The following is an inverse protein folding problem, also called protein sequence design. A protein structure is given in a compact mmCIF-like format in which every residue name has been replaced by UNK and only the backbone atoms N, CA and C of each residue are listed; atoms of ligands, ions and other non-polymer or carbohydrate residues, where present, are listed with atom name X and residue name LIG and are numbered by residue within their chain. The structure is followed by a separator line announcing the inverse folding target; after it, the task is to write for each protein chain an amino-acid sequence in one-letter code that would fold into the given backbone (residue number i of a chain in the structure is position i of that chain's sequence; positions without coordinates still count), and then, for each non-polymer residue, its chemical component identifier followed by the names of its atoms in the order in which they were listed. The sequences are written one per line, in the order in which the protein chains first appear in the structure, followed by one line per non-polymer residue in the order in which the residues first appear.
data_IF_071379942150
#
_entry.id   IF_071379942150
#
_cell.length_a   1.000
_cell.length_b   1.000
_cell.length_c   1.000
_cell.angle_alpha   90.00
_cell.angle_beta   90.00
_cell.angle_gamma   90.00
#
_symmetry.space_group_name_H-M   'P 1'
#
loop_
_entity.id
_entity.type
_entity.pdbx_description
1 polymer ?
#
# COMPACT_ATOMS: atom_id res chain seq x y z
N UNK A 1 15.86 18.03 3.98
CA UNK A 1 15.80 18.73 5.37
C UNK A 1 15.05 19.80 5.68
N UNK A 2 15.58 21.11 4.59
CA UNK A 2 14.97 22.15 4.52
C UNK A 2 13.50 22.28 4.43
N UNK A 3 13.40 21.78 2.98
CA UNK A 3 12.03 21.50 2.46
C UNK A 3 10.97 21.04 3.49
N UNK A 4 11.86 20.22 4.34
CA UNK A 4 10.46 19.58 5.18
C UNK A 4 9.91 20.44 6.19
N UNK A 5 11.28 21.19 7.07
CA UNK A 5 10.71 22.20 7.88
C UNK A 5 9.99 23.23 7.49
N UNK A 6 10.40 23.40 6.55
CA UNK A 6 9.46 24.80 5.67
C UNK A 6 7.81 24.28 5.28
N UNK A 7 8.09 22.83 5.04
CA UNK A 7 6.55 21.97 4.88
C UNK A 7 5.95 21.80 6.50
N UNK A 8 6.14 21.71 7.13
CA UNK A 8 6.07 21.58 8.63
C UNK A 8 4.98 23.02 8.87
N UNK A 9 5.99 24.43 8.69
CA UNK A 9 5.39 25.36 9.02
C UNK A 9 3.87 25.92 7.81
N UNK A 10 4.29 24.74 6.79
CA UNK A 10 3.09 25.37 6.00
C UNK A 10 2.06 24.50 6.44
N UNK A 11 2.40 23.07 6.92
CA UNK A 11 0.96 22.55 7.28
C UNK A 11 0.61 23.22 8.57
N UNK A 12 1.26 23.78 9.68
CA UNK A 12 0.66 24.29 10.78
C UNK A 12 -0.40 25.78 10.52
N UNK A 13 0.42 26.49 9.81
CA UNK A 13 0.01 28.27 9.11
C UNK A 13 -1.06 27.61 8.11
N UNK A 14 -1.18 26.43 7.72
CA UNK A 14 -2.28 26.87 6.51
C UNK A 14 -3.37 25.51 7.01
N UNK A 15 -3.20 24.17 6.62
CA UNK A 15 -3.74 22.85 7.02
C UNK A 15 -4.67 22.88 7.83
N UNK A 16 -3.71 22.83 8.69
CA UNK A 16 -3.90 22.64 10.40
C UNK A 16 -4.81 23.84 11.10
N UNK A 17 -4.54 25.06 10.72
CA UNK A 17 -5.18 26.34 11.61
C UNK A 17 -6.57 26.17 10.61
N UNK A 18 -6.89 25.88 9.66
CA UNK A 18 -7.97 25.72 8.98
C UNK A 18 -9.06 24.45 9.62
N UNK A 19 -8.19 23.88 9.71
CA UNK A 19 -8.92 22.39 10.50
C UNK A 19 -8.78 22.16 12.14
N UNK A 20 -8.33 23.21 12.49
CA UNK A 20 -8.23 22.55 14.48
C UNK A 20 -9.36 21.59 14.96
N UNK A 21 -10.52 22.60 14.64
CA UNK A 21 -11.37 21.58 14.98
C UNK A 21 -11.53 20.16 14.63
N UNK A 22 -11.26 19.55 13.66
CA UNK A 22 -11.14 18.25 12.74
C UNK A 22 -10.14 17.50 14.04
N UNK A 23 -8.66 18.71 13.98
CA UNK A 23 -7.56 17.70 15.09
C UNK A 23 -7.60 17.39 16.58
N UNK A 24 -8.82 18.78 16.84
CA UNK A 24 -9.30 18.45 18.24
C UNK A 24 -9.83 17.03 18.16
N UNK A 25 -11.02 17.10 17.85
CA UNK A 25 -11.48 15.37 17.45
C UNK A 25 -11.22 14.40 17.28
N UNK A 26 -10.17 13.88 16.47
CA UNK A 26 -9.21 13.68 15.98
C UNK A 26 -8.05 12.79 17.20
N UNK A 27 -7.84 13.95 18.46
CA UNK A 27 -6.49 13.97 19.45
C UNK A 27 -7.47 12.99 20.51
N UNK A 28 -8.92 12.52 20.13
CA UNK A 28 -9.76 11.61 21.34
C UNK A 28 -9.70 10.64 20.78
N UNK A 29 -9.16 9.87 19.52
CA UNK A 29 -8.92 8.60 19.27
C UNK A 29 -9.39 8.57 17.94
N UNK A 30 -9.08 7.76 16.90
CA UNK A 30 -9.12 6.99 15.63
C UNK A 30 -10.88 6.25 15.48
N UNK A 31 -11.47 6.57 14.02
CA UNK A 31 -12.22 5.71 13.45
C UNK A 31 -12.28 5.43 12.22
N UNK A 32 -11.02 5.61 11.59
CA UNK A 32 -11.29 5.03 10.49
C UNK A 32 -12.11 3.82 9.65
N UNK A 33 -12.43 3.86 8.75
CA UNK A 33 -13.43 2.83 7.81
C UNK A 33 -12.50 2.13 7.18
N UNK A 34 -11.57 2.17 6.69
CA UNK A 34 -11.06 1.08 5.57
C UNK A 34 -9.37 0.66 6.04
N UNK A 35 -8.82 -0.30 5.85
CA UNK A 35 -7.72 -0.40 5.85
C UNK A 35 -7.17 -0.85 4.75
N UNK A 36 -6.30 0.17 4.56
CA UNK A 36 -5.54 0.60 3.04
C UNK A 36 -4.24 -0.01 3.32
N UNK A 37 -4.17 -1.34 2.30
CA UNK A 37 -2.38 -1.71 2.06
C UNK A 37 -1.96 -1.11 0.94
N UNK A 38 -0.65 -1.04 0.70
CA UNK A 38 0.01 -0.22 -0.38
C UNK A 38 1.42 -0.15 -0.34
N UNK A 39 2.20 0.10 -1.47
CA UNK A 39 3.51 0.17 -1.65
C UNK A 39 3.86 1.16 -0.72
N UNK A 40 5.35 1.26 -0.12
CA UNK A 40 5.96 1.91 -0.04
C UNK A 40 6.49 3.12 -0.75
N UNK A 41 6.33 2.85 -1.85
CA UNK A 41 6.92 3.22 -3.42
C UNK A 41 6.66 4.95 -3.31
N UNK A 42 7.21 5.94 -3.19
CA UNK A 42 7.17 7.63 -3.12
C UNK A 42 5.94 7.98 -3.68
N UNK A 43 6.03 7.55 -5.10
CA UNK A 43 4.37 8.03 -6.15
C UNK A 43 3.27 7.56 -5.56
N UNK A 44 3.16 7.32 -4.11
CA UNK A 44 1.51 6.79 -3.60
C UNK A 44 1.33 7.19 -2.54
N UNK A 45 0.19 7.74 -2.49
CA UNK A 45 -0.32 8.93 -1.04
C UNK A 45 -1.80 8.50 -1.36
N UNK A 46 -2.30 7.02 -0.67
CA UNK A 46 -3.67 6.63 -0.33
C UNK A 46 -4.27 7.56 -0.03
N UNK A 47 -4.07 9.05 1.12
CA UNK A 47 -5.12 9.77 1.04
C UNK A 47 -5.66 10.50 -0.36
N UNK A 48 -4.30 10.88 -0.95
CA UNK A 48 -4.32 11.71 -1.73
C UNK A 48 -4.75 11.13 -3.45
N UNK A 49 -5.12 9.83 -3.64
CA UNK A 49 -5.82 8.89 -4.87
C UNK A 49 -7.20 8.68 -4.21
N UNK A 50 -7.59 8.38 -3.01
CA UNK A 50 -9.10 8.66 -2.77
C UNK A 50 -9.59 9.66 -1.60
N UNK A 51 -8.94 11.07 -1.99
CA UNK A 51 -9.87 12.05 -1.24
C UNK A 51 -9.62 11.92 0.02
N UNK A 52 -9.56 10.87 0.67
CA UNK A 52 -9.63 11.21 1.92
C UNK A 52 -9.28 11.41 3.08
N UNK A 53 -10.21 12.01 3.87
CA UNK A 53 -9.36 13.22 5.29
C UNK A 53 -8.62 12.26 6.23
N UNK A 54 -7.81 13.23 6.69
CA UNK A 54 -7.24 12.52 7.83
C UNK A 54 -8.40 12.06 8.91
N UNK A 55 -7.71 10.63 9.40
CA UNK A 55 -8.63 9.63 10.17
C UNK A 55 -9.78 8.86 9.56
N UNK A 56 -9.89 9.02 8.26
CA UNK A 56 -10.61 7.99 7.52
C UNK A 56 -9.99 6.41 6.83
N UNK A 57 -8.62 6.69 6.90
CA UNK A 57 -7.76 5.56 6.30
C UNK A 57 -6.74 4.87 7.61
N UNK A 58 -6.64 3.83 7.59
CA UNK A 58 -5.57 2.66 8.43
C UNK A 58 -4.91 2.47 7.48
N UNK A 59 -3.36 3.06 7.00
CA UNK A 59 -2.86 2.68 6.18
C UNK A 59 -1.11 1.67 6.91
N UNK A 60 -1.47 0.58 6.23
CA UNK A 60 -0.21 -0.21 5.83
C UNK A 60 0.73 -0.13 4.46
N UNK A 61 1.98 0.16 5.00
CA UNK A 61 3.19 0.47 3.60
C UNK A 61 4.19 -0.27 4.00
N UNK A 62 4.32 -1.69 2.99
CA UNK A 62 5.50 -1.87 2.53
C UNK A 62 5.92 -2.50 1.02
N UNK A 63 7.47 -2.76 1.10
CA UNK A 63 7.89 -3.08 -0.07
C UNK A 63 6.92 -3.90 -1.25
N UNK A 64 5.99 -3.49 -2.20
CA UNK A 64 5.09 -4.06 -3.12
C UNK A 64 4.00 -4.51 -2.46
N UNK A 65 3.61 -4.47 -1.20
CA UNK A 65 1.71 -4.22 -0.86
C UNK A 65 2.10 -5.70 -0.38
N UNK A 66 3.12 -6.36 0.24
CA UNK A 66 2.77 -7.75 0.29
C UNK A 66 2.52 -8.03 2.32
N UNK A 67 1.53 -8.64 2.22
CA UNK A 67 1.05 -9.29 3.33
C UNK A 67 1.49 -10.72 3.35
N UNK A 68 2.22 -11.28 4.00
CA UNK A 68 2.30 -12.65 4.17
C UNK A 68 1.89 -13.72 5.03
N UNK A 69 1.50 -14.80 4.70
CA UNK A 69 0.56 -15.59 5.43
C UNK A 69 0.54 -15.46 6.71
N UNK A 70 -0.23 -15.96 7.31
CA UNK A 70 -0.79 -15.87 9.34
C UNK A 70 0.84 -17.07 9.56
N UNK A 71 1.52 -16.56 10.35
CA UNK A 71 2.32 -17.44 10.99
C UNK A 71 3.78 -17.71 10.10
N UNK A 72 3.71 -17.10 8.89
CA UNK A 72 4.46 -17.00 8.03
C UNK A 72 6.01 -15.99 8.63
N UNK A 73 5.77 -15.12 8.92
CA UNK A 73 6.37 -13.76 9.71
C UNK A 73 6.09 -13.03 11.05
N UNK A 74 6.82 -12.61 11.85
CA UNK A 74 6.38 -12.06 12.94
C UNK A 74 6.61 -10.40 13.04
N UNK A 75 6.59 -9.74 11.27
CA UNK A 75 6.82 -8.22 11.41
C UNK A 75 5.31 -7.72 11.44
N UNK A 76 5.13 -6.64 11.47
CA UNK A 76 4.49 -5.38 12.01
C UNK A 76 2.55 -5.48 10.81
N UNK A 77 2.90 -6.04 9.61
CA UNK A 77 1.81 -6.50 8.98
C UNK A 77 0.81 -7.22 9.78
N UNK A 78 0.87 -8.56 10.23
CA UNK A 78 -0.08 -9.23 10.99
C UNK A 78 -1.30 -8.19 12.20
N UNK A 79 -0.21 -7.97 13.07
CA UNK A 79 -0.43 -6.69 14.10
C UNK A 79 -1.27 -5.75 13.72
N UNK A 80 -0.86 -5.46 12.66
CA UNK A 80 -1.85 -4.06 12.49
C UNK A 80 -2.91 -4.57 11.37
N UNK A 81 -3.10 -5.67 11.08
CA UNK A 81 -4.38 -6.06 10.79
C UNK A 81 -5.29 -6.10 11.57
N UNK A 82 -4.62 -7.22 12.44
CA UNK A 82 -5.68 -7.92 13.66
C UNK A 82 -6.17 -6.53 14.49
N UNK A 83 -4.80 -5.43 14.72
CA UNK A 83 -5.32 -4.19 15.48
C UNK A 83 -6.63 -3.74 14.48
N UNK A 84 -6.52 -3.30 13.48
CA UNK A 84 -7.38 -2.43 12.47
C UNK A 84 -8.65 -3.26 12.54
N UNK A 85 -8.83 -4.76 12.37
CA UNK A 85 -10.06 -5.57 12.62
C UNK A 85 -10.88 -5.51 13.99
N UNK A 86 -10.24 -5.75 14.41
CA UNK A 86 -10.03 -6.19 16.11
C UNK A 86 -10.98 -4.54 17.03
N UNK A 87 -10.04 -4.00 17.02
CA UNK A 87 -9.52 -2.47 17.71
C UNK A 87 -10.31 -1.83 17.18
N UNK A 88 -10.26 -1.49 16.05
CA UNK A 88 -10.89 -0.32 15.26
C UNK A 88 -12.62 -0.48 14.76
N UNK A 89 -12.44 -1.88 14.44
CA UNK A 89 -14.15 -2.53 14.02
C UNK A 89 -14.02 -1.88 12.72
N UNK A 90 -12.66 -1.89 11.89
CA UNK A 90 -12.73 -1.73 10.18
C UNK A 90 -13.37 -2.73 9.61
N UNK A 91 -14.26 -2.88 8.40
CA UNK A 91 -14.67 -3.89 7.93
C UNK A 91 -14.46 -3.59 6.17
N UNK A 92 -13.38 -2.73 5.93
CA UNK A 92 -13.60 -2.62 4.51
C UNK A 92 -11.61 -2.77 4.37
N UNK A 93 -11.65 -3.47 3.82
CA UNK A 93 -9.33 -4.35 3.64
C UNK A 93 -9.27 -3.95 1.87
N UNK A 94 -8.60 -2.84 1.51
CA UNK A 94 -7.82 -2.94 0.26
C UNK A 94 -6.83 -3.13 0.19
N UNK A 95 -6.03 -4.38 -0.51
CA UNK A 95 -4.83 -4.33 -1.12
C UNK A 95 -4.60 -3.44 -2.41
N UNK A 96 -3.81 -2.16 -2.39
CA UNK A 96 -3.63 -1.60 -3.56
C UNK A 96 -2.20 -1.92 -4.31
N UNK A 97 -2.32 -2.08 -5.20
CA UNK A 97 -0.83 -2.39 -5.84
C UNK A 97 -0.77 -1.24 -6.82
N UNK A 98 0.28 -1.27 -7.54
CA UNK A 98 0.16 0.21 -8.51
C UNK A 98 0.93 -0.26 -9.74
N UNK A 99 1.56 0.43 -10.85
CA UNK A 99 2.10 0.53 -12.06
C UNK A 99 3.49 0.87 -11.52
N UNK A 100 4.44 -0.25 -12.49
CA UNK A 100 6.23 0.25 -12.26
C UNK A 100 6.48 -0.60 -11.05
N UNK A 101 5.65 -1.01 -10.34
CA UNK A 101 6.13 -1.72 -8.89
C UNK A 101 7.82 -2.11 -8.50
N UNK A 102 8.68 -1.21 -8.00
CA UNK A 102 10.37 -1.67 -7.98
C UNK A 102 10.22 -2.84 -7.28
N UNK A 103 9.53 -3.43 -6.45
CA UNK A 103 9.17 -5.43 -6.04
C UNK A 103 9.03 -5.74 -6.66
N UNK A 104 8.02 -5.43 -7.58
CA UNK A 104 7.44 -6.58 -8.74
C UNK A 104 8.35 -6.56 -9.36
N UNK A 105 9.10 -5.66 -9.93
CA UNK A 105 10.52 -5.74 -10.60
C UNK A 105 11.45 -6.60 -9.98
N UNK A 106 11.96 -6.44 -8.89
CA UNK A 106 12.67 -7.39 -8.08
C UNK A 106 12.29 -8.75 -7.99
N UNK A 107 11.24 -9.02 -7.97
CA UNK A 107 10.28 -10.39 -7.64
C UNK A 107 10.81 -10.81 -9.21
N UNK A 108 10.47 -10.97 -10.50
CA UNK A 108 11.23 -11.18 -11.49
C UNK A 108 12.97 -11.36 -11.43
N UNK A 109 13.31 -10.89 -11.03
CA UNK A 109 14.54 -11.10 -10.77
C UNK A 109 15.16 -11.44 -9.79
N UNK A 110 14.82 -12.33 -8.96
CA UNK A 110 14.30 -12.50 -7.80
C UNK A 110 16.29 -12.89 -7.18
N UNK A 111 16.88 -14.17 -7.74
CA UNK A 111 18.34 -14.60 -7.55
C UNK A 111 18.98 -13.33 -7.48
N UNK A 112 19.21 -12.23 -8.46
CA UNK A 112 19.75 -11.09 -8.59
C UNK A 112 20.18 -10.46 -7.22
N UNK A 113 19.14 -10.27 -6.22
CA UNK A 113 18.93 -9.92 -5.05
C UNK A 113 19.55 -10.06 -4.29
N UNK A 114 20.28 -11.12 -4.37
CA UNK A 114 20.56 -12.26 -3.13
C UNK A 114 21.56 -11.46 -2.03
N UNK A 115 22.94 -10.72 -2.85
CA UNK A 115 24.21 -10.40 -2.62
C UNK A 115 23.76 -8.77 -2.37
N UNK A 116 23.30 -8.04 -3.15
CA UNK A 116 23.06 -6.74 -3.09
C UNK A 116 21.96 -6.48 -2.15
N UNK A 117 20.49 -6.76 -2.12
CA UNK A 117 19.80 -6.55 -1.26
C UNK A 117 19.12 -8.17 -0.34
N UNK A 118 19.80 -8.73 0.54
CA UNK A 118 19.30 -9.73 1.50
C UNK A 118 18.09 -9.81 1.85
N UNK A 119 17.94 -8.22 2.47
CA UNK A 119 16.84 -8.22 3.08
C UNK A 119 15.67 -7.95 2.29
N UNK A 120 15.31 -7.68 0.89
CA UNK A 120 14.03 -7.63 -0.03
C UNK A 120 14.19 -8.87 -0.78
N UNK A 121 15.66 -9.60 -1.09
CA UNK A 121 15.42 -11.38 -1.49
C UNK A 121 14.43 -11.93 -0.67
N UNK A 122 14.95 -11.93 0.68
CA UNK A 122 13.91 -12.83 2.13
C UNK A 122 12.54 -12.12 1.79
N UNK A 123 12.49 -10.91 1.91
CA UNK A 123 11.05 -10.23 2.29
C UNK A 123 10.15 -10.60 0.77
N UNK A 124 10.57 -10.21 -0.60
CA UNK A 124 9.94 -10.83 -1.72
C UNK A 124 9.49 -12.67 -1.83
N UNK A 125 10.53 -13.54 -0.95
CA UNK A 125 10.10 -14.34 -0.60
C UNK A 125 8.91 -14.81 -0.05
N UNK A 126 7.91 -13.73 0.64
CA UNK A 126 6.34 -14.01 0.68
C UNK A 126 6.03 -14.04 -0.37
N UNK A 127 6.00 -13.35 -1.73
CA UNK A 127 5.39 -13.16 -2.48
C UNK A 127 6.01 -14.43 -3.69
N UNK A 128 6.57 -15.41 -3.39
CA UNK A 128 6.83 -16.78 -4.37
C UNK A 128 5.85 -17.20 -4.84
N UNK A 129 4.72 -17.84 -4.27
CA UNK A 129 3.37 -17.97 -4.73
C UNK A 129 3.33 -17.60 -6.32
N UNK A 130 3.04 -15.73 -5.89
CA UNK A 130 2.94 -14.75 -7.48
C UNK A 130 3.90 -15.08 -8.55
N UNK A 131 5.47 -15.38 -7.73
CA UNK A 131 6.61 -15.33 -8.99
C UNK A 131 6.50 -16.74 -9.65
N UNK A 132 5.62 -17.86 -9.32
CA UNK A 132 5.99 -19.39 -9.12
C UNK A 132 4.59 -19.19 -10.67
N UNK A 133 3.57 -18.37 -9.99
CA UNK A 133 2.30 -18.78 -10.93
C UNK A 133 2.75 -17.81 -12.35
N UNK A 134 3.27 -16.57 -12.15
CA UNK A 134 4.00 -15.69 -13.52
C UNK A 134 4.70 -16.79 -14.30
N UNK A 135 5.97 -17.03 -13.67
CA UNK A 135 6.68 -18.14 -14.59
C UNK A 135 6.02 -19.05 -15.00
N UNK A 136 5.06 -19.67 -14.72
CA UNK A 136 4.89 -21.07 -15.15
C UNK A 136 3.66 -20.53 -15.94
N UNK A 137 2.99 -19.91 -16.28
CA UNK A 137 2.03 -19.50 -17.17
C UNK A 137 1.85 -18.35 -17.74
N UNK A 138 2.94 -17.34 -17.94
CA UNK A 138 2.88 -16.12 -18.57
C UNK A 138 3.71 -16.07 -19.13
N UNK A 139 4.73 -17.15 -19.74
CA UNK A 139 5.88 -17.03 -20.62
C UNK A 139 6.36 -16.34 -21.50
N UNK A 140 5.23 -15.71 -22.50
CA UNK A 140 5.20 -15.45 -23.57
C UNK A 140 5.25 -13.73 -23.58
N UNK A 141 4.81 -13.53 -22.05
CA UNK A 141 4.85 -12.01 -21.84
C UNK A 141 6.45 -11.78 -21.21
N UNK A 142 6.81 -10.51 -21.53
CA UNK A 142 8.28 -9.58 -21.40
C UNK A 142 8.30 -8.04 -20.92
N UNK A 143 9.42 -7.60 -20.29
CA UNK A 143 8.85 -6.17 -20.53
C UNK A 143 8.07 -5.93 -19.09
N UNK A 144 7.55 -4.14 -20.05
CA UNK A 144 6.03 -4.46 -18.77
C UNK A 144 5.08 -4.75 -18.88
N UNK A 145 4.34 -5.63 -20.12
CA UNK A 145 3.46 -6.42 -19.53
C UNK A 145 3.69 -7.41 -18.51
N UNK A 146 4.66 -7.73 -18.72
CA UNK A 146 5.05 -9.34 -17.86
C UNK A 146 5.02 -8.59 -15.94
N UNK A 147 5.34 -7.22 -16.13
CA UNK A 147 5.50 -6.64 -14.55
C UNK A 147 4.12 -6.12 -13.97
N UNK A 148 2.99 -5.85 -15.36
CA UNK A 148 1.24 -5.43 -14.99
C UNK A 148 1.05 -6.46 -14.42
N UNK A 149 1.41 -8.08 -15.28
CA UNK A 149 0.46 -9.04 -14.68
C UNK A 149 0.98 -9.12 -13.82
N UNK A 150 2.10 -9.39 -12.92
CA UNK A 150 2.94 -9.58 -11.52
C UNK A 150 2.47 -8.69 -11.05
N UNK A 151 2.45 -7.60 -11.10
CA UNK A 151 1.47 -6.51 -10.09
C UNK A 151 -0.12 -6.71 -9.40
N UNK A 152 -0.58 -7.63 -10.65
CA UNK A 152 -2.15 -7.76 -10.88
C UNK A 152 -2.02 -8.98 -9.59
N UNK A 153 -1.44 -9.91 -10.62
CA UNK A 153 -1.45 -11.25 -9.55
C UNK A 153 -1.07 -11.10 -8.14
N UNK A 154 0.54 -10.36 -7.77
CA UNK A 154 0.41 -10.38 -7.12
C UNK A 154 -0.25 -9.68 -5.46
N UNK A 155 -1.85 -8.52 -5.91
CA UNK A 155 -2.85 -8.56 -5.34
C UNK A 155 -3.83 -9.71 -5.26
N UNK A 156 -3.70 -10.74 -6.23
CA UNK A 156 -4.88 -11.88 -5.69
C UNK A 156 -3.88 -12.54 -4.72
N UNK A 157 -2.75 -12.81 -4.76
CA UNK A 157 -2.13 -13.81 -3.96
C UNK A 157 -2.12 -13.21 -2.50
N UNK A 158 -2.16 -11.73 -2.68
CA UNK A 158 -1.82 -11.34 -0.82
C UNK A 158 -3.96 -11.44 -0.73
N UNK A 159 -4.62 -11.34 -1.17
CA UNK A 159 -5.97 -11.13 -0.91
C UNK A 159 -5.81 -12.72 -0.55
N UNK A 160 -5.23 -14.02 -0.81
CA UNK A 160 -5.65 -15.01 -0.82
C UNK A 160 -4.85 -15.55 0.70
N UNK A 161 -4.17 -14.39 0.69
CA UNK A 161 -2.83 -14.60 2.21
C UNK A 161 -3.24 -13.90 3.40
N UNK A 162 -4.13 -12.61 3.11
CA UNK A 162 -5.01 -12.47 3.84
C UNK A 162 -6.33 -13.01 4.77
N UNK A 163 -7.03 -14.08 3.74
CA UNK A 163 -8.07 -14.90 3.93
C UNK A 163 -7.45 -16.07 5.65
N UNK A 164 -5.80 -16.20 5.05
CA UNK A 164 -5.68 -17.15 6.94
C UNK A 164 -5.40 -16.95 7.51
N UNK A 165 -5.78 -15.60 7.57
CA UNK A 165 -5.26 -14.86 9.21
C UNK A 165 -7.11 -15.13 9.90
N UNK A 166 -7.01 -15.19 11.16
CA UNK A 166 -8.55 -15.95 12.04
C UNK A 166 -9.42 -15.11 12.16
N UNK A 167 -8.86 -13.67 12.36
CA UNK A 167 -9.59 -12.54 12.42
C UNK A 167 -10.39 -12.19 11.22
N UNK A 168 -9.50 -12.39 10.18
CA UNK A 168 -10.09 -11.99 8.74
C UNK A 168 -11.16 -13.34 8.37
N UNK A 169 -10.71 -14.47 8.43
CA UNK A 169 -11.73 -15.81 8.13
C UNK A 169 -13.17 -15.25 8.95
N UNK A 170 -12.85 -14.97 10.43
CA UNK A 170 -13.86 -15.21 11.13
C UNK A 170 -15.07 -14.28 10.41
N UNK A 171 -14.49 -12.56 10.40
CA UNK A 171 -15.27 -11.48 9.58
C UNK A 171 -16.01 -12.00 8.33
N UNK A 172 -15.18 -12.41 7.52
CA UNK A 172 -15.86 -12.82 6.02
C UNK A 172 -16.98 -13.77 6.47
N UNK A 173 -17.09 -14.78 7.13
CA UNK A 173 -18.04 -15.60 6.99
C UNK A 173 -19.15 -15.04 7.90
N UNK A 174 -19.01 -14.32 8.83
CA UNK A 174 -19.90 -13.31 9.43
C UNK A 174 -20.36 -12.38 8.33
N UNK A 175 -20.09 -12.05 6.88
CA UNK A 175 -20.59 -11.14 6.08
C UNK A 175 -20.35 -9.84 7.03
N UNK A 176 -19.11 -9.60 7.46
CA UNK A 176 -19.11 -8.31 8.51
C UNK A 176 -17.35 -7.41 7.80
N UNK A 177 -17.17 -8.18 6.70
CA UNK A 177 -16.00 -7.77 6.58
C UNK A 177 -15.83 -8.67 4.80
N UNK A 178 -14.91 -6.96 3.99
CA UNK A 178 -14.71 -6.98 2.45
C UNK A 178 -13.57 -6.95 2.05
N UNK A 179 -12.95 -7.71 1.07
CA UNK A 179 -11.67 -7.50 0.80
C UNK A 179 -11.77 -6.96 -0.53
N UNK A 180 -10.88 -6.16 -1.21
CA UNK A 180 -10.95 -5.65 -2.48
C UNK A 180 -9.10 -5.63 -3.02
N UNK A 181 -9.39 -5.55 -4.07
CA UNK A 181 -7.90 -5.49 -4.80
C UNK A 181 -7.74 -4.67 -5.89
N UNK A 182 -7.11 -3.94 -5.69
CA UNK A 182 -6.50 -2.58 -6.73
C UNK A 182 -5.45 -2.06 -7.10
N UNK A 183 -5.67 -1.97 -8.61
CA UNK A 183 -4.58 -1.36 -9.03
C UNK A 183 -4.33 -0.21 -9.12
N UNK A 184 -3.18 0.83 -8.95
CA UNK A 184 -3.32 2.48 -9.33
C UNK A 184 -2.06 2.45 -10.13
N UNK A 185 -3.41 2.86 -11.78
CA UNK A 185 -1.74 3.58 -12.48
C UNK A 185 -1.63 4.87 -12.34
N UNK A 186 -0.09 5.03 -11.96
CA UNK A 186 0.66 5.98 -11.90
C UNK A 186 0.26 7.30 -12.95
N UNK A 187 0.62 6.62 -14.04
CA UNK A 187 0.68 7.29 -15.27
C UNK A 187 -0.57 8.38 -15.87
N UNK A 188 -1.72 7.59 -15.38
CA UNK A 188 -3.01 7.82 -15.60
C UNK A 188 -4.03 8.39 -15.10
N UNK A 189 -3.38 8.04 -13.44
CA UNK A 189 -4.15 8.63 -12.44
C UNK A 189 -5.98 7.55 -12.32
N UNK A 190 -5.70 6.59 -12.83
CA UNK A 190 -6.61 5.44 -12.56
C UNK A 190 -6.68 4.19 -11.35
N UNK A 191 -7.69 4.43 -11.16
CA UNK A 191 -7.53 2.73 -10.53
C UNK A 191 -8.53 1.47 -11.20
N UNK A 192 -7.60 0.62 -10.68
CA UNK A 192 -8.85 -0.50 -11.15
C UNK A 192 -9.04 -1.64 -10.59
N UNK A 193 -9.91 -2.22 -10.03
CA UNK A 193 -10.43 -3.15 -8.86
C UNK A 193 -10.94 -4.80 -9.82
N UNK A 194 -10.43 -5.40 -8.89
CA UNK A 194 -10.45 -6.91 -9.27
C UNK A 194 -11.78 -6.78 -8.94
N UNK A 195 -12.96 -7.58 -9.87
CA UNK A 195 -14.15 -8.30 -9.67
C UNK A 195 -14.06 -9.74 -9.51
N UNK A 196 -14.07 -10.15 -8.49
CA UNK A 196 -14.31 -11.74 -8.27
C UNK A 196 -15.64 -12.87 -9.23
N UNK A 197 -16.59 -11.98 -9.70
CA UNK A 197 -17.45 -12.72 -10.69
C UNK A 197 -16.94 -13.00 -11.92
N UNK A 198 -16.35 -11.54 -12.68
CA UNK A 198 -16.17 -11.53 -13.83
C UNK A 198 -14.38 -11.93 -13.88
N UNK A 199 -13.57 -12.41 -12.95
CA UNK A 199 -12.20 -12.55 -12.81
C UNK A 199 -11.76 -11.82 -13.65
N UNK A 200 -11.62 -10.34 -13.49
CA UNK A 200 -11.01 -9.36 -14.53
C UNK A 200 -10.50 -7.94 -13.47
N UNK A 201 -9.84 -6.80 -13.82
CA UNK A 201 -9.70 -5.79 -13.33
C UNK A 201 -10.83 -4.49 -13.75
N UNK A 202 -11.63 -4.49 -13.32
CA UNK A 202 -12.36 -3.25 -14.52
C UNK A 202 -12.08 -1.64 -13.47
N UNK A 203 -13.07 -1.10 -13.79
CA UNK A 203 -13.47 0.44 -13.42
C UNK A 203 -14.05 -0.10 -11.91
N UNK A 204 -13.46 0.69 -10.90
CA UNK A 204 -14.13 0.71 -9.78
C UNK A 204 -15.44 1.11 -9.70
N UNK A 205 -16.83 0.26 -9.28
CA UNK A 205 -18.17 0.36 -8.77
C UNK A 205 -18.32 -0.18 -7.50
N UNK A 206 -19.79 0.48 -7.06
CA UNK A 206 -19.85 0.15 -5.79
C UNK A 206 -20.73 -1.69 -5.16
N UNK A 207 -20.85 -1.92 -6.53
CA UNK A 207 -21.54 -3.09 -6.98
C UNK A 207 -20.41 -4.11 -7.28
N UNK A 208 -19.46 -4.37 -7.45
CA UNK A 208 -18.46 -4.93 -7.59
C UNK A 208 -18.80 -6.63 -6.68
N UNK A 209 -19.29 -7.14 -6.52
CA UNK A 209 -19.66 -8.53 -5.70
C UNK A 209 -18.65 -8.77 -4.33
N UNK A 210 -18.76 -9.08 -3.77
CA UNK A 210 -18.36 -10.04 -2.49
C UNK A 210 -18.92 -11.45 -2.84
N UNK A 211 -17.87 -12.06 -3.20
CA UNK A 211 -18.55 -13.98 -3.05
C UNK A 211 -19.05 -14.00 -2.21
N UNK A 212 -20.05 -14.91 -2.11
CA UNK A 212 -20.63 -15.69 -1.02
C UNK A 212 -19.74 -16.45 -0.25
N UNK A 213 -19.80 -16.78 0.86
CA UNK A 213 -19.22 -17.51 1.42
C UNK A 213 -19.27 -19.16 1.30
N UNK A 214 -18.71 -19.83 0.35
CA UNK A 214 -18.37 -21.42 -0.35
C UNK A 214 -19.84 -21.97 -0.42
N UNK A 215 -20.62 -21.84 -1.75
CA UNK A 215 -21.95 -22.30 -1.44
C UNK A 215 -21.79 -22.78 -3.32
N UNK A 216 -21.58 -23.58 -3.57
CA UNK A 216 -21.62 -23.86 -5.16
C UNK A 216 -20.46 -23.44 -6.51
N UNK A 217 -19.61 -24.01 -6.13
CA UNK A 217 -18.18 -24.36 -7.36
C UNK A 217 -19.33 -25.57 -7.86
N UNK A 218 -19.90 -25.35 -9.43
CA UNK A 218 -20.18 -26.32 -10.26
C UNK A 218 -18.56 -27.74 -10.34
N UNK A 219 -19.22 -28.93 -10.01
CA UNK A 219 -17.70 -29.68 -10.47
C UNK A 219 -17.34 -29.75 -11.55
N UNK A 220 -16.35 -28.97 -12.07
CA UNK A 220 -15.76 -29.50 -13.31
C UNK A 220 -16.38 -28.65 -14.40
N UNK A 221 -16.32 -27.29 -14.53
CA UNK A 221 -16.09 -27.12 -15.73
C UNK A 221 -14.78 -26.18 -15.80
N UNK A 222 -13.80 -26.82 -17.10
CA UNK A 222 -12.25 -26.30 -17.89
C UNK A 222 -12.58 -24.86 -17.44
N UNK A 223 -12.24 -24.24 -16.63
CA UNK A 223 -11.48 -22.60 -16.58
C UNK A 223 -10.91 -22.35 -17.87
N UNK A 224 -11.90 -21.40 -18.64
CA UNK A 224 -11.20 -20.87 -19.84
C UNK A 224 -9.52 -20.31 -19.60
N UNK A 225 -8.75 -20.41 -20.51
CA UNK A 225 -7.52 -19.84 -20.45
C UNK A 225 -7.51 -18.86 -20.52
N UNK A 226 -8.23 -17.87 -20.55
CA UNK A 226 -8.48 -16.09 -21.09
C UNK A 226 -7.75 -15.66 -19.92
N UNK A 227 -6.78 -14.88 -20.34
CA UNK A 227 -5.97 -14.12 -19.17
C UNK A 227 -7.05 -12.65 -18.80
N UNK A 228 -7.07 -12.43 -17.57
CA UNK A 228 -8.01 -11.55 -16.48
C UNK A 228 -7.54 -10.27 -16.41
N UNK A 229 -7.06 -10.05 -17.37
CA UNK A 229 -6.18 -9.05 -18.13
C UNK A 229 -5.55 -8.36 -19.53
N UNK A 230 -6.67 -7.28 -19.95
CA UNK A 230 -6.70 -6.77 -21.10
C UNK A 230 -6.26 -5.11 -21.33
N UNK A 231 -4.65 -5.57 -21.84
CA UNK A 231 -3.92 -4.52 -21.71
C UNK A 231 -4.76 -3.49 -22.97
N UNK A 232 -5.39 -2.38 -22.04
CA UNK A 232 -5.69 -1.35 -23.38
C UNK A 232 -4.58 -0.78 -24.05
N UNK A 233 -5.31 -0.57 -25.35
CA UNK A 233 -4.13 -0.25 -26.41
C UNK A 233 -3.60 1.50 -26.68
N UNK A 234 -4.42 2.19 -26.14
CA UNK A 234 -4.20 3.78 -25.68
C UNK A 234 -2.87 3.63 -24.74
N UNK A 235 -2.53 2.66 -23.57
CA UNK A 235 -1.68 2.67 -22.95
C UNK A 235 0.19 2.78 -23.45
N UNK A 236 -0.27 2.12 -24.61
CA UNK A 236 1.09 1.43 -25.09
C UNK A 236 1.76 2.35 -25.78
N UNK A 237 1.08 3.14 -26.26
CA UNK A 237 1.25 4.27 -27.12
C UNK A 237 1.79 5.64 -26.52
N UNK A 238 1.44 5.91 -25.45
CA UNK A 238 1.75 6.82 -24.30
C UNK A 238 3.22 6.46 -23.82
N UNK A 239 3.78 5.68 -23.45
CA UNK A 239 4.93 5.37 -23.05
C UNK A 239 6.02 4.88 -23.67
N UNK A 240 6.10 5.33 -25.06
CA UNK A 240 7.20 5.55 -25.93
C UNK A 240 7.58 7.07 -26.25
N UNK A 241 6.64 7.37 -25.12
CA UNK A 241 7.48 9.06 -25.68
C UNK A 241 8.06 9.57 -24.26
N UNK A 242 7.84 9.25 -23.45
CA UNK A 242 8.63 9.66 -21.66
C UNK A 242 10.25 9.83 -21.85
N UNK A 243 10.92 9.01 -22.66
CA UNK A 243 12.21 8.52 -22.42
C UNK A 243 13.21 9.83 -22.70
N UNK A 244 12.54 11.18 -22.66
CA UNK A 244 13.34 12.52 -23.24
C UNK A 244 13.05 13.77 -22.30
N UNK A 245 13.82 13.40 -20.66
CA UNK A 245 13.96 15.04 -19.89
C UNK A 245 14.56 14.70 -18.86
N UNK A 246 16.08 14.80 -18.14
CA UNK A 246 16.56 15.52 -17.06
C UNK A 246 16.99 16.59 -17.16
N UNK A 247 16.36 16.76 -16.12
CA UNK A 247 17.16 18.69 -14.97
C UNK A 247 18.38 18.49 -14.05
N UNK A 248 19.42 19.14 -14.52
CA UNK A 248 20.31 19.63 -13.71
C UNK A 248 20.28 20.29 -12.21
N UNK A 249 21.27 19.75 -11.21
CA UNK A 249 21.34 20.23 -10.14
C UNK A 249 22.19 21.67 -10.28
N UNK A 250 21.41 22.33 -9.17
CA UNK A 250 22.50 23.71 -8.59
C UNK A 250 22.86 23.48 -7.18
N UNK A 251 23.76 23.97 -6.47
CA UNK A 251 24.34 23.86 -5.02
C UNK A 251 23.98 25.15 -4.40
N UNK A 252 23.24 25.56 -3.38
CA UNK A 252 24.05 26.91 -2.79
C UNK A 252 23.96 26.52 -0.90
N UNK A 253 25.05 27.24 -0.84
CA UNK A 253 25.78 27.21 0.72
C UNK A 253 25.03 27.44 1.98
N UNK A 254 25.65 26.38 2.72
CA UNK A 254 25.40 26.38 4.10
C UNK A 254 25.26 28.15 5.44
N UNK A 255 24.42 28.68 5.52
CA UNK A 255 24.56 28.94 6.79
C UNK A 255 24.22 28.89 8.50
N UNK A 256 25.02 29.07 9.48
CA UNK A 256 24.64 27.58 10.91
C UNK A 256 24.13 29.21 11.46
N UNK A 257 22.89 28.53 11.88
CA UNK A 257 22.74 29.36 13.05
C UNK A 257 21.35 28.95 14.04
N UNK A 258 21.57 29.13 15.97
CA UNK A 258 21.18 29.31 17.01
C UNK A 258 20.04 28.54 17.03
N UNK A 259 19.90 27.81 17.95
CA UNK A 259 18.65 27.14 18.32
C UNK A 259 17.74 28.71 19.12
N UNK A 260 16.69 28.88 18.68
CA UNK A 260 15.93 30.00 19.46
C UNK A 260 14.30 29.05 19.05
N UNK A 261 13.77 28.91 19.71
CA UNK A 261 12.27 28.90 20.60
C UNK A 261 11.49 29.03 19.22
N UNK A 262 10.92 28.69 17.99
CA UNK A 262 10.22 28.71 17.47
C UNK A 262 8.52 28.72 18.06
N UNK A 263 7.89 29.85 17.63
CA UNK A 263 6.51 30.30 18.11
C UNK A 263 5.54 29.26 17.56
N UNK A 264 4.86 28.67 18.87
CA UNK A 264 3.60 27.18 18.17
C UNK A 264 4.28 26.16 18.56
N UNK A 265 5.66 25.94 18.97
CA UNK A 265 6.24 24.57 18.88
C UNK A 265 5.97 24.57 21.11
N UNK A 266 5.28 23.85 21.27
CA UNK A 266 5.22 23.50 23.18
C UNK A 266 6.83 22.30 23.36
N UNK A 267 7.55 22.58 23.43
CA UNK A 267 8.57 21.59 24.14
C UNK A 267 8.80 21.02 25.05
N UNK A 268 8.88 19.85 25.10
CA UNK A 268 9.25 18.97 26.35
C UNK A 268 10.22 19.96 27.66
N UNK A 269 9.17 19.62 28.50
CA UNK A 269 10.10 20.48 29.50
C UNK A 269 11.29 20.01 30.10
N UNK A 270 11.98 20.42 30.68
CA UNK A 270 13.58 20.59 30.58
C UNK A 270 13.57 19.00 31.63
N UNK A 271 12.86 18.94 32.62
CA UNK A 271 12.94 17.73 33.52
C UNK A 271 12.14 16.39 32.65
N UNK A 272 10.93 16.48 31.81
CA UNK A 272 10.51 15.12 30.68
C UNK A 272 11.86 15.08 29.67
N UNK A 273 12.65 15.81 29.14
CA UNK A 273 13.49 15.80 28.59
C UNK A 273 14.90 15.54 29.06
N UNK A 274 15.12 15.46 30.08
CA UNK A 274 16.13 14.67 31.15
C UNK A 274 15.90 13.53 31.64
N UNK A 275 14.57 13.13 31.94
CA UNK A 275 13.85 11.82 31.79
C UNK A 275 14.23 10.88 30.95
N UNK A 276 14.04 11.23 29.75
CA UNK A 276 13.94 10.81 28.26
C UNK A 276 15.77 10.01 28.26
N UNK A 277 16.51 10.93 28.20
CA UNK A 277 17.48 11.35 28.10
C UNK A 277 18.70 10.18 29.26
N UNK A 278 17.89 10.97 30.41
CA UNK A 278 19.16 10.36 31.38
C UNK A 278 18.70 8.64 31.81
N UNK A 279 17.38 8.68 31.35
CA UNK A 279 16.35 7.38 31.91
C UNK A 279 16.13 7.51 33.77
N UNK A 280 14.88 7.22 34.12
CA UNK A 280 14.70 7.57 35.29
C UNK A 280 15.81 7.15 36.59
N UNK A 281 16.97 7.94 37.05
CA UNK A 281 17.66 7.93 37.68
C UNK A 281 16.58 9.08 39.09
N UNK A 282 15.58 7.79 40.07
CA UNK A 282 15.42 8.28 41.03
C UNK A 282 14.87 6.91 41.69
#
# INVERSE_FOLDING_TARGET
MKKLLEGLEKFQSGYFDEHRQLFEELSHGQKPRILFITCSDSRIDPNLITQAEVGELFVIRNAGNIIPPYGATNGGEGASIEYAINALGIEQVIICGHSHCGAMKGLLKLQSLADEMPLVYDWLKQAEATRRLVKDNYKELEGEELIEVTVAENILNQLSNLQSYPIIRSRLHQGKLSLHGWIFRIETGEILAYDPILHDFVAPHSKIAHPEPEEKLPSSRHLPNSHPFKISEDYIRTHAEVKKATPAVNTVAKKNGSSTQKPGYTYLEPSQADRIYRGSRS
#
